data_IF_999209272587
#
_entry.id   IF_999209272587
#
_cell.length_a   1.000
_cell.length_b   1.000
_cell.length_c   1.000
_cell.angle_alpha   90.00
_cell.angle_beta   90.00
_cell.angle_gamma   90.00
#
_symmetry.space_group_name_H-M   'P 1'
#
loop_
_entity.id
_entity.type
_entity.pdbx_description
1 polymer ?
#
# COMPACT_ATOMS: atom_id res chain seq x y z
N UNK A 1 9.89 1.67 -15.27
CA UNK A 1 9.37 2.91 -14.36
C UNK A 1 10.60 3.38 -15.26
N UNK A 2 10.15 5.33 -15.87
CA UNK A 2 10.65 6.27 -16.57
C UNK A 2 10.91 7.12 -14.74
N UNK A 3 11.75 7.58 -15.03
CA UNK A 3 12.08 9.00 -14.32
C UNK A 3 10.95 9.36 -13.29
N UNK A 4 10.23 10.19 -13.98
CA UNK A 4 8.59 10.58 -14.02
C UNK A 4 7.51 9.57 -13.43
N UNK A 5 7.57 7.92 -13.68
CA UNK A 5 6.97 7.64 -13.05
C UNK A 5 7.50 7.57 -11.68
N UNK A 6 8.93 6.70 -11.51
CA UNK A 6 9.59 7.03 -9.82
C UNK A 6 8.75 8.26 -8.97
N UNK A 7 9.61 9.87 -9.65
CA UNK A 7 9.07 10.52 -9.01
C UNK A 7 7.68 10.69 -8.67
N UNK A 8 6.56 9.96 -9.40
CA UNK A 8 5.27 9.67 -9.01
C UNK A 8 4.58 8.76 -8.18
N UNK A 9 5.66 7.86 -7.79
CA UNK A 9 5.44 6.62 -7.37
C UNK A 9 5.70 6.98 -5.43
N UNK A 10 6.83 7.91 -5.49
CA UNK A 10 7.29 8.28 -4.44
C UNK A 10 5.94 9.01 -3.73
N UNK A 11 5.93 10.41 -4.35
CA UNK A 11 5.00 11.14 -4.17
C UNK A 11 3.60 10.29 -3.30
N UNK A 12 3.03 9.03 -4.37
CA UNK A 12 1.99 8.55 -4.06
C UNK A 12 2.09 7.64 -2.84
N UNK A 13 3.63 7.02 -2.79
CA UNK A 13 3.90 6.30 -1.46
C UNK A 13 4.18 6.95 -0.18
N UNK A 14 4.63 8.39 -0.34
CA UNK A 14 4.59 9.22 0.74
C UNK A 14 3.22 9.76 1.64
N UNK A 15 2.05 9.99 0.63
CA UNK A 15 0.58 10.08 1.05
C UNK A 15 0.38 8.96 1.64
N UNK A 16 0.26 7.66 0.58
CA UNK A 16 -0.44 6.55 1.49
C UNK A 16 0.44 6.36 3.19
N UNK A 17 1.92 6.41 2.96
CA UNK A 17 2.49 6.08 4.28
C UNK A 17 2.19 6.85 5.39
N UNK A 18 1.43 8.59 5.24
CA UNK A 18 0.90 9.14 5.83
C UNK A 18 -0.55 9.13 6.78
N UNK A 19 -0.80 8.61 5.72
CA UNK A 19 -2.57 7.77 6.37
C UNK A 19 -1.95 6.85 7.01
N UNK A 20 -1.60 5.62 6.67
CA UNK A 20 -1.39 3.92 6.59
C UNK A 20 -0.52 4.20 8.69
N UNK A 21 0.32 5.66 8.75
CA UNK A 21 1.20 6.17 10.02
C UNK A 21 -0.08 6.20 11.05
N UNK A 22 -1.10 7.07 10.60
CA UNK A 22 -2.03 7.56 11.28
C UNK A 22 -3.42 6.44 11.94
N UNK A 23 -3.05 5.38 10.66
CA UNK A 23 -3.78 4.32 11.26
C UNK A 23 -3.24 3.68 12.15
N UNK A 24 -2.46 3.32 12.08
CA UNK A 24 -1.50 2.45 13.06
C UNK A 24 -0.98 2.60 14.64
N UNK A 25 -1.08 3.87 14.31
CA UNK A 25 -0.37 4.85 15.84
C UNK A 25 -1.97 4.75 16.38
N UNK A 26 -2.94 5.02 15.87
CA UNK A 26 -4.31 4.99 16.81
C UNK A 26 -4.83 3.34 16.54
N UNK A 27 -4.15 2.56 16.18
CA UNK A 27 -4.53 1.18 16.86
C UNK A 27 -3.50 0.70 17.85
N UNK A 28 -1.98 1.12 17.44
CA UNK A 28 -1.32 0.91 18.70
C UNK A 28 -0.33 1.48 18.71
N UNK A 29 0.37 2.55 19.36
CA UNK A 29 1.57 3.50 19.28
C UNK A 29 2.74 2.82 19.65
N UNK A 30 2.50 1.50 20.63
CA UNK A 30 3.73 1.24 21.12
C UNK A 30 4.71 -0.23 19.98
N UNK A 31 3.73 -0.19 19.58
CA UNK A 31 4.46 -1.22 18.26
C UNK A 31 4.90 -0.39 16.89
N UNK A 32 4.96 0.93 17.33
CA UNK A 32 5.55 1.91 16.36
C UNK A 32 7.46 2.33 16.74
N UNK A 33 7.60 1.76 18.16
CA UNK A 33 8.99 2.03 18.37
C UNK A 33 9.99 1.03 18.40
N UNK A 34 9.29 -0.34 17.70
CA UNK A 34 10.21 -1.14 17.84
C UNK A 34 10.37 -1.50 16.01
N UNK A 35 11.31 -2.17 15.68
CA UNK A 35 11.57 -2.32 13.74
C UNK A 35 10.65 -3.31 13.66
N UNK A 36 10.42 -4.69 14.74
CA UNK A 36 9.41 -5.82 14.75
C UNK A 36 8.01 -4.88 14.61
N UNK A 37 7.61 -4.27 14.94
CA UNK A 37 6.21 -4.02 15.27
C UNK A 37 5.78 -2.65 14.50
N UNK A 38 7.25 -2.29 14.16
CA UNK A 38 6.85 -1.35 12.79
C UNK A 38 6.57 -2.35 11.38
N UNK A 39 7.13 -2.95 11.40
CA UNK A 39 7.24 -4.31 10.41
C UNK A 39 5.95 -5.20 10.55
N UNK A 40 5.56 -5.68 11.81
CA UNK A 40 3.91 -6.08 11.61
C UNK A 40 3.00 -4.91 11.39
N UNK A 41 3.14 -3.27 12.20
CA UNK A 41 2.23 -2.35 11.48
C UNK A 41 1.97 -2.56 9.90
N UNK A 42 3.06 -2.45 9.34
CA UNK A 42 3.09 -1.89 7.83
C UNK A 42 2.21 -3.34 7.08
N UNK A 43 2.89 -4.53 7.48
CA UNK A 43 2.61 -6.15 7.11
C UNK A 43 0.76 -5.56 7.37
N UNK A 44 0.30 -5.27 8.64
CA UNK A 44 -1.16 -5.25 8.28
C UNK A 44 -2.19 -3.86 7.65
N UNK A 45 -1.26 -3.16 7.65
CA UNK A 45 -1.93 -1.98 6.53
C UNK A 45 -1.74 -2.32 5.52
N UNK A 46 -0.96 -2.99 4.60
CA UNK A 46 -0.93 -3.64 3.72
C UNK A 46 -1.94 -4.11 2.73
N UNK A 47 -2.09 -5.74 4.18
CA UNK A 47 -3.03 -6.83 3.95
C UNK A 47 -4.43 -6.43 4.08
N UNK A 48 -4.87 -5.24 5.14
CA UNK A 48 -5.94 -4.87 4.98
C UNK A 48 -6.99 -3.55 3.92
N UNK A 49 -5.82 -2.70 3.72
CA UNK A 49 -6.08 -1.29 2.96
C UNK A 49 -5.15 -1.44 1.60
N UNK A 50 -3.90 -1.69 1.71
CA UNK A 50 -3.29 -1.44 -0.25
C UNK A 50 -3.09 -3.05 -1.70
N UNK A 51 -2.75 -3.96 -0.55
CA UNK A 51 -3.01 -5.02 -1.48
C UNK A 51 -4.24 -5.36 -2.08
N UNK A 52 -5.66 -5.49 -1.37
CA UNK A 52 -6.41 -5.56 -1.72
C UNK A 52 -7.28 -4.79 -3.42
N UNK A 53 -7.05 -3.68 -2.93
CA UNK A 53 -6.81 -2.36 -4.50
C UNK A 53 -6.31 -2.45 -5.60
N UNK A 54 -4.68 -3.02 -4.98
CA UNK A 54 -4.02 -3.39 -5.85
C UNK A 54 -3.80 -4.63 -6.55
N UNK A 55 -4.59 -5.91 -5.95
CA UNK A 55 -4.73 -7.11 -6.76
C UNK A 55 -6.17 -6.77 -7.43
N UNK A 56 -7.02 -6.02 -6.42
CA UNK A 56 -8.58 -6.08 -7.60
C UNK A 56 -8.17 -4.98 -8.91
N UNK A 57 -6.97 -4.21 -8.70
CA UNK A 57 -7.14 -3.42 -9.90
C UNK A 57 -6.41 -4.57 -11.17
N UNK A 58 -5.28 -4.94 -10.54
CA UNK A 58 -4.63 -5.84 -11.45
C UNK A 58 -5.69 -7.15 -11.97
N UNK A 59 -6.59 -7.88 -10.96
CA UNK A 59 -7.45 -8.65 -11.56
C UNK A 59 -8.57 -7.55 -12.45
N UNK A 60 -8.84 -6.68 -12.67
CA UNK A 60 -10.06 -6.49 -13.60
C UNK A 60 -9.01 -5.77 -14.88
N UNK A 61 -7.61 -5.84 -15.43
CA UNK A 61 -6.87 -5.44 -16.02
C UNK A 61 -6.69 -6.98 -17.19
N UNK A 62 -6.52 -8.34 -16.19
CA UNK A 62 -6.41 -9.19 -16.79
C UNK A 62 -7.71 -9.89 -17.23
N UNK A 63 -9.16 -9.44 -16.55
CA UNK A 63 -10.29 -10.11 -17.19
C UNK A 63 -10.56 -9.33 -18.53
N UNK A 64 -10.71 -7.92 -18.46
CA UNK A 64 -10.53 -7.20 -19.59
C UNK A 64 -9.55 -7.56 -21.13
N UNK A 65 -8.29 -7.98 -20.62
CA UNK A 65 -7.38 -8.56 -21.72
C UNK A 65 -8.20 -9.73 -22.26
N UNK A 66 -9.24 -10.59 -21.54
CA UNK A 66 -9.81 -11.68 -22.35
C UNK A 66 -11.11 -11.34 -23.28
N UNK A 67 -11.92 -10.62 -22.75
CA UNK A 67 -12.82 -10.43 -23.23
C UNK A 67 -12.88 -9.97 -24.87
N UNK A 68 -11.50 -9.36 -25.27
CA UNK A 68 -10.93 -8.67 -26.32
C UNK A 68 -10.24 -9.29 -27.28
N UNK A 69 -10.50 -10.98 -27.08
CA UNK A 69 -9.58 -11.57 -28.06
C UNK A 69 -10.74 -12.47 -28.50
#
# INVERSE_FOLDING_TARGET
MTPEEKGRLEACTREIAEILYRNAEAKDAEQLKTLEGIEIAVREQMLENISPKVGIFLSKKAVGQKQGK
#
